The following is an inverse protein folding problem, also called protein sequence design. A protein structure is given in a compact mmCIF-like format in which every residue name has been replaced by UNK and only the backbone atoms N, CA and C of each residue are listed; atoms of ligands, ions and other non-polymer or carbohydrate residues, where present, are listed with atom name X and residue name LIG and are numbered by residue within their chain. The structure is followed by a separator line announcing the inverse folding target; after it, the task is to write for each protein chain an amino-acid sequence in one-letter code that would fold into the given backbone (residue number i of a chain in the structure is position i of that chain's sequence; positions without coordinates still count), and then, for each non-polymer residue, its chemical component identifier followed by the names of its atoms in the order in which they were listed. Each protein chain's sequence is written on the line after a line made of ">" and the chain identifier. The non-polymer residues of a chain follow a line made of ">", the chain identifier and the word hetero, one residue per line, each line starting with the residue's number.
data_IF_538019374879
#
_entry.id   IF_538019374879
#
_cell.length_a   1.000
_cell.length_b   1.000
_cell.length_c   1.000
_cell.angle_alpha   90.00
_cell.angle_beta   90.00
_cell.angle_gamma   90.00
#
_symmetry.space_group_name_H-M   'P 1'
#
loop_
_entity.id
_entity.type
_entity.pdbx_description
1 polymer ?
#
# COMPACT_ATOMS: atom_id res chain seq x y z
N UNK A 1 10.87 21.28 -5.66
CA UNK A 1 11.22 20.35 -7.15
C UNK A 1 12.29 19.56 -7.14
N UNK A 2 13.28 19.50 -6.76
CA UNK A 2 14.32 18.51 -6.54
C UNK A 2 14.36 17.68 -5.84
N UNK A 3 14.14 17.67 -4.76
CA UNK A 3 13.69 17.59 -2.95
C UNK A 3 12.64 16.86 -3.49
N UNK A 4 11.81 16.77 -4.15
CA UNK A 4 10.16 15.89 -4.43
C UNK A 4 10.56 14.80 -5.19
N UNK A 5 11.58 15.28 -6.40
CA UNK A 5 11.48 14.09 -7.18
C UNK A 5 12.80 13.38 -6.69
N UNK A 6 13.87 13.80 -5.86
CA UNK A 6 14.89 12.74 -5.02
C UNK A 6 14.18 12.10 -4.08
N UNK A 7 13.14 12.24 -3.68
CA UNK A 7 12.55 11.35 -2.46
C UNK A 7 10.90 10.52 -3.40
N UNK A 8 10.75 10.97 -5.03
CA UNK A 8 9.82 10.01 -5.45
C UNK A 8 10.77 9.14 -5.99
N UNK A 9 11.74 9.47 -6.69
CA UNK A 9 13.42 8.66 -7.26
C UNK A 9 13.80 7.55 -6.37
N UNK A 10 13.79 7.37 -4.59
CA UNK A 10 14.31 6.86 -4.04
C UNK A 10 12.78 5.74 -3.43
N UNK A 11 11.46 6.49 -3.49
CA UNK A 11 10.52 5.67 -3.36
C UNK A 11 10.32 4.70 -4.56
N UNK A 12 10.15 4.63 -5.63
CA UNK A 12 10.03 4.13 -7.27
C UNK A 12 11.25 2.76 -6.94
N UNK A 13 12.79 3.45 -6.49
CA UNK A 13 13.68 2.86 -6.68
C UNK A 13 13.23 1.47 -5.31
N UNK A 14 13.25 1.93 -4.69
CA UNK A 14 12.68 1.16 -3.06
C UNK A 14 11.39 0.41 -3.34
N UNK A 15 10.76 1.05 -4.34
CA UNK A 15 9.21 0.05 -3.99
C UNK A 15 9.67 -1.17 -5.15
N UNK A 16 10.53 -0.89 -6.36
CA UNK A 16 11.16 -1.84 -7.43
C UNK A 16 11.47 -2.59 -6.83
N UNK A 17 12.59 -2.58 -5.60
CA UNK A 17 13.46 -3.70 -5.25
C UNK A 17 12.45 -4.66 -3.73
N UNK A 18 11.69 -3.89 -3.75
CA UNK A 18 10.81 -4.54 -2.35
C UNK A 18 9.60 -5.42 -3.39
N UNK A 19 9.29 -5.31 -4.71
CA UNK A 19 8.11 -5.72 -5.18
C UNK A 19 8.19 -7.23 -5.45
N UNK A 20 9.14 -7.63 -5.47
CA UNK A 20 9.37 -8.97 -5.71
C UNK A 20 9.76 -9.72 -4.40
N UNK A 21 9.88 -8.86 -3.44
CA UNK A 21 9.83 -9.52 -1.42
C UNK A 21 7.97 -9.45 -1.70
N UNK A 22 7.78 -8.60 -1.45
CA UNK A 22 6.32 -8.48 -1.28
C UNK A 22 5.50 -9.11 -2.03
N UNK A 23 5.74 -10.16 -2.99
CA UNK A 23 4.77 -10.86 -4.01
C UNK A 23 5.58 -12.49 -2.91
N UNK A 24 6.13 -12.37 -2.29
CA UNK A 24 6.13 -13.83 -1.81
C UNK A 24 5.33 -13.95 -0.84
N UNK A 25 4.80 -15.64 -0.73
CA UNK A 25 3.89 -16.39 0.53
C UNK A 25 4.04 -15.72 1.84
N UNK A 26 5.45 -15.94 2.30
CA UNK A 26 6.40 -15.78 2.93
C UNK A 26 6.59 -14.49 3.46
N UNK A 27 6.43 -13.70 2.82
CA UNK A 27 6.68 -12.32 3.00
C UNK A 27 6.48 -11.87 4.74
N UNK A 28 7.98 -10.78 4.73
CA UNK A 28 7.81 -10.13 6.74
C UNK A 28 6.81 -9.29 6.72
N UNK A 29 6.14 -9.09 8.01
CA UNK A 29 5.13 -8.12 7.82
C UNK A 29 5.17 -6.77 7.90
N UNK A 30 6.38 -6.32 8.38
CA UNK A 30 6.71 -5.09 8.81
C UNK A 30 7.59 -4.88 7.36
N UNK A 31 7.85 -5.32 6.90
CA UNK A 31 8.27 -5.16 4.87
C UNK A 31 7.28 -4.84 4.19
N UNK A 32 6.45 -5.96 3.73
CA UNK A 32 4.95 -5.88 3.26
C UNK A 32 4.48 -4.31 3.60
N UNK A 33 4.04 -3.64 4.94
CA UNK A 33 3.51 -2.51 5.20
C UNK A 33 4.04 -1.63 4.73
N UNK A 34 5.16 -2.00 5.38
CA UNK A 34 6.25 -0.25 4.56
C UNK A 34 6.20 -0.36 3.09
N UNK A 35 6.37 -1.27 2.55
CA UNK A 35 6.23 -0.97 0.61
C UNK A 35 4.91 -0.63 0.48
N UNK A 36 3.65 -0.89 1.32
CA UNK A 36 2.07 -0.77 0.53
C UNK A 36 2.15 0.75 1.01
N UNK A 37 2.44 1.26 2.74
CA UNK A 37 2.76 2.75 2.75
C UNK A 37 3.50 3.74 1.71
N UNK A 38 4.54 3.08 1.30
CA UNK A 38 4.91 4.17 0.52
C UNK A 38 4.53 4.11 -0.88
N UNK A 39 3.69 2.92 -1.14
CA UNK A 39 3.45 2.96 -2.67
C UNK A 39 1.84 2.86 -2.71
N UNK A 40 1.18 3.00 -1.68
CA UNK A 40 -0.60 3.26 -2.08
C UNK A 40 -0.85 4.88 -2.64
N UNK A 41 -0.32 5.66 -2.88
CA UNK A 41 -0.55 6.85 -3.56
C UNK A 41 -0.20 6.89 -4.63
N UNK A 42 0.47 5.98 -5.07
CA UNK A 42 1.09 5.74 -6.91
C UNK A 42 -0.40 4.96 -7.32
N UNK A 43 -1.00 5.85 -8.39
CA UNK A 43 -1.95 5.16 -8.94
C UNK A 43 -1.98 4.23 -10.29
N UNK A 44 -0.75 4.31 -10.29
CA UNK A 44 -0.47 3.44 -11.67
C UNK A 44 -0.26 2.17 -11.52
N UNK A 45 0.43 1.90 -9.95
CA UNK A 45 0.65 0.55 -9.16
C UNK A 45 -1.50 0.40 -8.81
N UNK A 46 -1.73 0.94 -8.02
CA UNK A 46 -2.58 0.09 -7.45
C UNK A 46 -3.74 -0.15 -8.48
N UNK A 47 -4.02 0.46 -9.47
CA UNK A 47 -4.76 -0.66 -10.70
C UNK A 47 -4.30 -1.71 -11.13
N UNK A 48 -3.12 -2.35 -10.75
CA UNK A 48 -2.45 -3.61 -11.58
C UNK A 48 -3.14 -4.46 -10.80
N UNK A 49 -3.19 -6.11 -11.56
CA UNK A 49 -3.46 -6.99 -10.78
C UNK A 49 -2.23 -7.21 -9.58
N UNK A 50 -1.49 -7.54 -10.15
CA UNK A 50 -0.22 -7.77 -8.73
C UNK A 50 -0.39 -6.93 -7.98
N UNK A 51 -0.83 -5.55 -8.02
CA UNK A 51 -0.88 -4.68 -6.78
C UNK A 51 -2.06 -4.85 -5.81
N UNK A 52 -3.03 -5.39 -6.08
CA UNK A 52 -4.47 -6.15 -5.45
C UNK A 52 -3.89 -7.66 -5.31
N UNK A 53 -2.73 -8.14 -5.92
CA UNK A 53 -2.45 -9.56 -5.08
C UNK A 53 -1.64 -9.16 -3.58
N UNK A 54 -0.66 -8.18 -3.83
CA UNK A 54 -0.13 -7.59 -2.73
C UNK A 54 -0.98 -7.43 -1.69
N UNK A 55 -1.95 -6.19 -1.89
CA UNK A 55 -2.61 -5.84 -0.69
C UNK A 55 -3.78 -7.15 -0.21
N UNK A 56 -4.07 -7.94 -0.83
CA UNK A 56 -4.98 -9.42 -0.64
C UNK A 56 -3.84 -10.15 0.33
N UNK A 57 -2.92 -9.99 0.34
CA UNK A 57 -1.63 -10.69 1.13
C UNK A 57 -1.68 -10.19 2.52
N UNK A 58 -1.70 -8.39 2.33
CA UNK A 58 -1.68 -7.77 3.68
C UNK A 58 -3.18 -7.78 4.60
N UNK A 59 -4.64 -8.06 4.17
CA UNK A 59 -5.24 -8.20 4.36
C UNK A 59 -5.07 -9.79 5.32
N UNK A 60 -4.94 -10.71 4.12
CA UNK A 60 -4.83 -11.63 4.85
C UNK A 60 -3.82 -11.93 5.72
N UNK A 61 -2.51 -11.58 6.13
CA UNK A 61 -1.59 -11.17 7.00
C UNK A 61 -1.91 -10.46 8.25
N UNK A 62 -2.27 -9.47 8.15
CA UNK A 62 -2.90 -8.64 9.35
C UNK A 62 -3.71 -7.55 8.42
N UNK A 63 -5.17 -7.93 8.86
CA UNK A 63 -6.25 -6.99 8.36
C UNK A 63 -6.36 -5.80 9.06
N UNK A 64 -6.12 -5.75 10.35
CA UNK A 64 -6.49 -5.01 11.45
C UNK A 64 -5.22 -3.46 10.35
N UNK A 65 -4.33 -4.37 10.51
CA UNK A 65 -2.97 -3.24 9.92
C UNK A 65 -3.13 -2.66 8.65
N UNK A 66 -3.63 -3.99 7.72
CA UNK A 66 -4.42 -3.29 6.52
C UNK A 66 -5.19 -1.97 6.17
N UNK A 67 -6.22 -2.30 7.52
CA UNK A 67 -7.75 -1.13 7.52
C UNK A 67 -7.09 0.29 7.97
N UNK A 68 -5.79 0.57 8.59
CA UNK A 68 -5.54 1.53 9.37
C UNK A 68 -4.50 2.25 8.20
N UNK A 69 -4.05 1.84 7.54
CA UNK A 69 -3.69 2.64 6.29
C UNK A 69 -4.56 3.69 5.52
N UNK A 70 -5.44 3.37 5.72
CA UNK A 70 -6.30 4.35 5.24
C UNK A 70 -6.83 5.42 6.02
N UNK A 71 -6.66 5.08 7.14
CA UNK A 71 -6.69 6.39 8.36
C UNK A 71 -6.13 7.59 8.01
N UNK A 72 -5.94 8.63 9.02
CA UNK A 72 -5.35 10.02 8.70
C UNK A 72 -3.95 9.86 9.06
N UNK A 73 -2.59 10.75 8.91
CA UNK A 73 -1.23 10.11 9.61
C UNK A 73 -1.34 10.42 10.67
N UNK A 74 -2.64 10.96 11.35
CA UNK A 74 -2.47 11.19 12.68
C UNK A 74 -2.82 10.18 13.83
N UNK A 75 -3.27 9.07 12.88
CA UNK A 75 -3.91 7.89 13.24
C UNK A 75 -3.05 6.86 12.90
N UNK A 76 -1.84 6.84 12.55
CA UNK A 76 -0.81 6.20 11.75
C UNK A 76 -0.87 5.37 10.65
N UNK A 77 -2.07 6.22 10.03
CA UNK A 77 -2.63 5.66 8.41
C UNK A 77 -1.75 6.79 7.48
N UNK A 78 -1.68 6.65 6.30
CA UNK A 78 -1.03 7.20 4.75
C UNK A 78 -2.27 8.33 4.27
N UNK A 79 -3.45 8.21 4.34
CA UNK A 79 -4.23 8.91 4.15
C UNK A 79 -6.07 8.56 3.97
N UNK A 80 -7.02 8.78 4.49
CA UNK A 80 -8.67 9.32 3.96
C UNK A 80 -8.74 9.15 2.40
N UNK A 81 -7.79 10.07 2.01
CA UNK A 81 -7.88 10.41 0.42
C UNK A 81 -7.99 9.61 -0.30
N UNK A 82 -6.98 8.18 -0.27
CA UNK A 82 -6.53 7.05 -0.88
C UNK A 82 -8.07 6.83 -1.28
N UNK A 83 -9.22 7.15 -0.60
CA UNK A 83 -10.78 6.14 -1.03
C UNK A 83 -11.02 6.78 -2.04
N UNK A 84 -10.51 7.80 -2.48
CA UNK A 84 -10.67 8.96 -4.38
C UNK A 84 -10.58 7.76 -4.93
N UNK A 85 -9.61 6.80 -5.01
CA UNK A 85 -9.55 6.09 -6.04
C UNK A 85 -10.33 4.58 -5.70
N UNK A 86 -11.05 4.28 -7.16
CA UNK A 86 -11.84 3.56 -7.00
C UNK A 86 -11.61 1.60 -6.47
N UNK A 87 -10.23 1.22 -7.37
CA UNK A 87 -9.60 0.09 -6.98
C UNK A 87 -9.29 -0.30 -5.04
N UNK A 88 -8.52 1.17 -4.59
CA UNK A 88 -8.76 1.29 -3.44
C UNK A 88 -9.73 0.55 -2.91
N UNK A 89 -10.94 2.17 -3.00
CA UNK A 89 -11.76 2.03 -2.49
C UNK A 89 -12.82 0.85 -2.24
N UNK A 90 -12.33 0.56 -3.03
CA UNK A 90 -13.69 -1.24 -3.55
C UNK A 90 -12.77 -2.37 -2.43
N UNK A 91 -11.36 -2.59 -2.33
CA UNK A 91 -10.59 -3.44 -1.99
C UNK A 91 -11.00 -2.75 -0.16
N UNK A 92 -10.80 -1.63 -0.10
CA UNK A 92 -10.99 -1.38 1.48
C UNK A 92 -12.71 -1.55 2.00
N UNK A 93 -13.23 -1.19 1.22
CA UNK A 93 -15.12 -1.84 1.51
C UNK A 93 -14.95 -3.18 1.92
N UNK A 94 -14.35 -3.95 0.89
CA UNK A 94 -14.40 -5.46 1.15
C UNK A 94 -14.01 -6.01 1.89
N UNK A 95 -13.07 -5.25 2.31
CA UNK A 95 -12.13 -6.04 3.38
C UNK A 95 -11.95 -5.30 4.97
N UNK A 96 -12.84 -4.11 5.05
CA UNK A 96 -12.60 -3.32 6.26
C UNK A 96 -14.10 -2.65 6.87
N UNK A 97 -15.11 -2.60 6.33
CA UNK A 97 -15.90 -2.52 6.44
C UNK A 97 -17.25 -3.15 7.19
N UNK A 98 -16.45 -3.75 8.44
CA UNK A 98 -17.58 -4.75 9.28
C UNK A 98 -17.84 -3.94 9.99
#
# INVERSE_FOLDING_TARGET
>A
MAQFLSYYANVEAAAELLSDKARQIEVDEDLLFYYLNLTLINKDLTKTEAYRAIMLNAVNINKKRYCQLFDSPEKDGVTFQLLKDDYLRANYCENCND
#
